data_IF_161811055331
#
_entry.id   IF_161811055331
#
_cell.length_a   1.000
_cell.length_b   1.000
_cell.length_c   1.000
_cell.angle_alpha   90.00
_cell.angle_beta   90.00
_cell.angle_gamma   90.00
#
_symmetry.space_group_name_H-M   'P 1'
#
loop_
_entity.id
_entity.type
_entity.pdbx_description
1 polymer ?
#
# COMPACT_ATOMS: atom_id res chain seq x y z
N UNK A 1 2.79 2.18 9.49
CA UNK A 1 1.37 2.17 9.96
C UNK A 1 0.72 2.95 11.47
N UNK A 2 -0.35 3.62 11.35
CA UNK A 2 -0.10 4.92 12.39
C UNK A 2 -0.83 5.73 12.33
N UNK A 3 -2.25 5.70 10.94
CA UNK A 3 -2.96 6.51 10.74
C UNK A 3 -3.49 6.39 9.53
N UNK A 4 -4.50 7.05 9.10
CA UNK A 4 -5.35 6.79 7.97
C UNK A 4 -4.67 5.99 6.78
N UNK A 5 -3.79 6.15 6.37
CA UNK A 5 -2.50 5.15 5.50
C UNK A 5 -3.02 3.50 5.50
N UNK A 6 -3.21 3.32 6.90
CA UNK A 6 -3.30 1.19 6.51
C UNK A 6 -4.81 1.35 7.30
N UNK A 7 -6.06 2.18 7.19
CA UNK A 7 -7.39 2.01 7.55
C UNK A 7 -8.18 2.05 6.20
N UNK A 8 -7.69 1.90 4.81
CA UNK A 8 -8.59 1.58 3.68
C UNK A 8 -9.56 -0.05 3.69
N UNK A 9 -10.15 0.21 3.24
CA UNK A 9 -10.66 -1.21 3.15
C UNK A 9 -9.96 -2.29 2.15
N UNK A 10 -9.24 -1.84 0.93
CA UNK A 10 -8.48 -2.30 0.60
C UNK A 10 -6.84 -1.61 0.62
N UNK A 11 -5.92 -2.00 1.31
CA UNK A 11 -4.21 -1.27 1.16
C UNK A 11 -3.81 -1.80 -0.21
N UNK A 12 -3.35 -0.96 -0.71
CA UNK A 12 -2.27 -1.17 -2.11
C UNK A 12 -1.07 -0.75 -1.72
N UNK A 13 -0.29 -1.16 -2.59
CA UNK A 13 1.31 -0.90 -2.28
C UNK A 13 2.21 -0.75 -3.52
N UNK A 14 2.81 0.00 -4.02
CA UNK A 14 3.50 -0.33 -4.92
C UNK A 14 5.23 -1.23 -4.35
N UNK A 15 5.43 -1.72 -5.82
CA UNK A 15 7.42 -2.21 -5.41
C UNK A 15 8.09 -1.60 -4.64
N UNK A 16 9.13 -2.07 -3.87
CA UNK A 16 9.96 -1.84 -3.35
C UNK A 16 9.37 -0.54 -2.29
N UNK A 17 8.18 -0.42 -1.88
CA UNK A 17 8.00 0.58 -1.42
C UNK A 17 8.29 0.31 0.12
N UNK A 18 8.92 1.48 0.79
CA UNK A 18 9.36 1.26 1.94
C UNK A 18 8.47 2.33 3.43
N UNK A 19 7.67 0.75 3.84
CA UNK A 19 6.59 1.27 5.10
C UNK A 19 7.28 1.01 6.32
N UNK A 20 7.13 2.05 7.03
CA UNK A 20 7.57 1.81 8.20
C UNK A 20 6.53 2.40 9.64
N UNK A 21 6.39 2.14 10.83
CA UNK A 21 6.11 3.40 11.52
C UNK A 21 6.77 4.01 12.20
N UNK A 22 8.16 3.69 13.26
CA UNK A 22 9.66 4.19 13.36
C UNK A 22 10.40 3.53 12.13
N UNK A 23 11.38 4.81 11.73
CA UNK A 23 12.40 4.60 10.71
C UNK A 23 13.87 3.77 11.38
N UNK A 24 14.15 2.62 10.43
CA UNK A 24 15.08 1.89 10.91
C UNK A 24 16.37 1.85 11.95
N UNK A 25 16.52 3.43 11.87
CA UNK A 25 17.25 3.96 12.52
C UNK A 25 17.05 4.35 13.81
N UNK A 26 15.65 4.77 14.39
CA UNK A 26 15.27 5.06 15.70
C UNK A 26 15.08 3.60 16.05
N UNK A 27 14.72 2.65 15.72
CA UNK A 27 14.26 0.80 16.04
C UNK A 27 15.23 1.05 16.50
N UNK A 28 17.02 0.41 15.76
CA UNK A 28 18.17 -0.26 16.03
C UNK A 28 19.03 0.98 17.19
N UNK A 29 18.93 1.95 17.40
CA UNK A 29 19.31 2.83 18.79
C UNK A 29 17.57 2.98 19.55
N UNK A 30 16.52 2.37 19.70
CA UNK A 30 15.84 2.05 20.83
C UNK A 30 16.20 0.77 21.69
N UNK A 31 16.52 -0.30 20.47
CA UNK A 31 16.52 -1.27 20.89
C UNK A 31 17.95 -2.13 20.75
N UNK A 32 18.77 -1.35 20.60
CA UNK A 32 20.27 -1.92 20.37
C UNK A 32 20.48 -3.01 19.65
N UNK A 33 20.23 -3.25 18.67
CA UNK A 33 19.76 -3.99 18.02
C UNK A 33 20.01 -4.07 16.72
N UNK A 34 20.32 -4.64 15.84
CA UNK A 34 20.42 -4.31 13.86
C UNK A 34 19.56 -5.13 13.48
N UNK A 35 18.70 -4.43 12.50
CA UNK A 35 17.41 -4.60 11.93
C UNK A 35 17.45 -5.23 10.52
N UNK A 36 16.89 -6.56 10.24
CA UNK A 36 17.57 -7.33 8.98
C UNK A 36 16.88 -6.46 7.72
N UNK A 37 17.35 -6.65 6.91
CA UNK A 37 17.96 -5.07 5.34
C UNK A 37 16.31 -6.02 4.80
N UNK A 38 15.49 -5.24 4.28
CA UNK A 38 13.82 -5.29 3.80
C UNK A 38 12.76 -5.50 4.35
N UNK A 39 13.24 -5.71 6.21
CA UNK A 39 12.20 -5.88 7.53
C UNK A 39 10.75 -5.20 6.86
N UNK A 40 11.31 -3.52 6.33
CA UNK A 40 10.23 -2.37 6.34
C UNK A 40 10.15 -2.15 4.78
N UNK A 41 10.14 -2.78 3.73
CA UNK A 41 9.79 -3.26 2.15
C UNK A 41 8.58 -4.03 1.99
N UNK A 42 7.96 -3.28 1.06
CA UNK A 42 6.31 -3.83 0.58
C UNK A 42 6.39 -5.56 0.94
N UNK A 43 7.56 -6.15 0.25
CA UNK A 43 7.12 -7.50 -0.18
C UNK A 43 7.27 -8.38 0.77
N UNK A 44 8.46 -7.85 2.03
CA UNK A 44 8.33 -8.56 3.36
C UNK A 44 6.81 -8.59 4.03
N UNK A 45 6.57 -7.30 3.71
CA UNK A 45 5.32 -6.82 5.02
C UNK A 45 3.97 -7.23 4.47
N UNK A 46 3.89 -7.60 2.92
CA UNK A 46 3.19 -8.30 2.29
C UNK A 46 2.84 -9.60 2.41
N UNK A 47 3.92 -10.74 3.25
CA UNK A 47 3.83 -11.72 3.29
C UNK A 47 3.89 -11.59 5.05
N UNK A 48 3.52 -10.54 5.78
CA UNK A 48 2.87 -10.61 6.98
C UNK A 48 1.48 -9.93 6.94
N UNK A 49 0.67 -10.15 5.96
CA UNK A 49 -0.80 -9.56 5.61
C UNK A 49 -0.65 -8.15 5.86
N UNK A 50 -0.24 -7.49 5.78
CA UNK A 50 -0.47 -5.80 5.87
C UNK A 50 -1.01 -5.03 4.89
N UNK A 51 -0.62 -5.74 3.67
CA UNK A 51 -0.91 -5.17 2.30
C UNK A 51 -1.61 -6.17 1.71
N UNK A 52 -2.73 -6.01 0.46
CA UNK A 52 -3.58 -6.75 0.07
C UNK A 52 -3.24 -6.86 -1.40
N UNK A 53 -3.01 -6.33 -2.44
CA UNK A 53 -1.73 -6.12 -3.53
C UNK A 53 -1.14 -5.17 -3.40
N UNK A 54 0.76 -5.87 -4.28
CA UNK A 54 1.37 -5.14 -4.49
C UNK A 54 1.30 -4.82 -6.43
N UNK A 55 1.12 -3.17 -6.59
CA UNK A 55 0.90 -3.27 -8.03
C UNK A 55 1.62 -2.01 -8.78
N UNK A 56 2.52 -2.22 -9.54
CA UNK A 56 3.20 -1.50 -10.20
C UNK A 56 2.74 -0.30 -10.65
N UNK A 57 3.41 1.02 -10.46
CA UNK A 57 2.77 2.11 -11.13
C UNK A 57 2.06 2.01 -12.51
N UNK A 58 2.19 1.51 -13.76
CA UNK A 58 2.22 1.92 -14.99
C UNK A 58 0.26 1.05 -14.89
N UNK A 59 0.12 -0.22 -14.16
CA UNK A 59 -1.55 -0.59 -14.47
C UNK A 59 -1.82 -0.20 -13.20
N UNK A 60 -1.70 0.40 -11.82
CA UNK A 60 -2.71 0.93 -10.73
C UNK A 60 -3.73 1.88 -11.59
N UNK A 61 -3.45 2.46 -12.38
CA UNK A 61 -4.44 3.22 -12.64
C UNK A 61 -6.00 2.70 -12.97
N UNK A 62 -5.74 1.34 -13.85
CA UNK A 62 -6.80 -0.15 -14.08
C UNK A 62 -6.96 -0.85 -12.71
N UNK A 63 -6.36 -0.97 -12.37
CA UNK A 63 -6.76 -1.59 -10.91
C UNK A 63 -7.54 -0.78 -10.25
N UNK A 64 -6.89 0.30 -9.95
CA UNK A 64 -8.25 1.46 -9.06
C UNK A 64 -9.21 1.60 -9.49
N UNK A 65 -9.52 2.09 -11.04
CA UNK A 65 -10.95 1.96 -11.73
C UNK A 65 -11.57 0.67 -11.55
N UNK A 66 -11.42 -0.75 -11.40
CA UNK A 66 -11.93 -2.26 -11.09
C UNK A 66 -12.48 -1.74 -9.87
N UNK A 67 -11.10 -1.77 -9.18
CA UNK A 67 -11.78 -1.47 -7.86
C UNK A 67 -12.77 -0.93 -7.04
N UNK A 68 -13.43 0.54 -7.63
CA UNK A 68 -13.79 1.44 -7.66
C UNK A 68 -15.70 0.97 -8.05
N UNK A 69 -15.41 0.16 -9.29
CA UNK A 69 -16.39 -0.27 -10.10
C UNK A 69 -17.13 -1.35 -8.86
N UNK A 70 -16.17 -1.65 -8.89
CA UNK A 70 -16.62 -3.47 -7.85
C UNK A 70 -17.12 -2.75 -6.67
N UNK A 71 -16.78 -1.20 -5.77
CA UNK A 71 -18.05 -0.61 -5.03
C UNK A 71 -19.02 -0.10 -5.49
N UNK A 72 -19.34 -0.03 -6.56
CA UNK A 72 -20.51 0.21 -6.96
C UNK A 72 -20.57 1.85 -7.29
N UNK A 73 -19.63 2.58 -7.46
CA UNK A 73 -18.88 3.72 -7.76
C UNK A 73 -19.69 3.69 -9.27
N UNK A 74 -20.85 4.53 -9.41
CA UNK A 74 -20.78 4.87 -11.18
C UNK A 74 -20.01 6.11 -10.85
N UNK A 75 -19.45 6.42 -12.25
CA UNK A 75 -18.68 7.92 -12.48
C UNK A 75 -20.29 8.42 -13.17
N UNK A 76 -20.83 10.01 -12.21
CA UNK A 76 -22.01 10.48 -12.54
C UNK A 76 -22.07 11.05 -14.05
N UNK A 77 -20.96 11.04 -14.56
CA UNK A 77 -20.80 11.03 -15.91
C UNK A 77 -20.80 9.89 -16.80
N UNK A 78 -21.89 9.59 -17.18
CA UNK A 78 -22.22 8.58 -18.19
C UNK A 78 -22.78 9.32 -19.47
N UNK A 79 -22.63 10.92 -19.70
CA UNK A 79 -23.01 11.37 -20.88
C UNK A 79 -21.60 12.15 -21.61
N UNK A 80 -20.44 11.86 -21.28
CA UNK A 80 -19.14 12.23 -22.03
C UNK A 80 -18.89 11.68 -23.29
N UNK A 81 -19.69 10.16 -23.45
CA UNK A 81 -18.80 9.59 -24.67
C UNK A 81 -20.61 9.19 -25.52
N UNK A 82 -20.50 10.53 -26.26
CA UNK A 82 -21.16 10.64 -27.55
C UNK A 82 -19.82 10.54 -28.75
#
# INVERSE_FOLDING_TARGET
TASFGMLGDIIIAEPNAYIAFAGKRVIEQTLNKTIPEGSQVVEYLFHKGLFDPIVPRNPLKGVLSELVQLHGFFPLNQNSIK
#
